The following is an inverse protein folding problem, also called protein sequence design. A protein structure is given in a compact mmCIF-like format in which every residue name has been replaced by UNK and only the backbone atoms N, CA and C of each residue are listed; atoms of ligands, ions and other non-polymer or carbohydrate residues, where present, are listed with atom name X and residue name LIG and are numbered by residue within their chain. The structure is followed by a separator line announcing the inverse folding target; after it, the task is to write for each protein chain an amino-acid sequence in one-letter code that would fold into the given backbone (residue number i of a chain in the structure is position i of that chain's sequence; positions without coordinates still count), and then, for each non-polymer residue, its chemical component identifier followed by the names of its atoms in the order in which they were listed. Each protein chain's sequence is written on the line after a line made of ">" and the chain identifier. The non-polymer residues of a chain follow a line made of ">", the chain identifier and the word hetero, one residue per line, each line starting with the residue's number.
data_IF_715872470063
#
_entry.id   IF_715872470063
#
_cell.length_a   1.000
_cell.length_b   1.000
_cell.length_c   1.000
_cell.angle_alpha   90.00
_cell.angle_beta   90.00
_cell.angle_gamma   90.00
#
_symmetry.space_group_name_H-M   'P 1'
#
loop_
_entity.id
_entity.type
_entity.pdbx_description
1 polymer ?
#
# COMPACT_ATOMS: atom_id res chain seq x y z
N UNK A 1 8.30 -28.82 -12.59
CA UNK A 1 7.15 -28.59 -11.77
C UNK A 1 7.66 -27.64 -10.80
N UNK A 2 8.62 -27.37 -9.85
CA UNK A 2 8.35 -26.67 -9.10
C UNK A 2 8.37 -24.91 -9.45
N UNK A 3 8.85 -24.19 -11.14
CA UNK A 3 8.94 -23.51 -11.48
C UNK A 3 7.37 -23.31 -11.66
N UNK A 4 6.86 -24.03 -12.00
CA UNK A 4 5.45 -23.94 -12.66
C UNK A 4 4.39 -23.60 -11.09
N UNK A 5 4.71 -24.56 -10.29
CA UNK A 5 4.15 -23.86 -8.94
C UNK A 5 4.51 -22.23 -7.97
N UNK A 6 5.63 -22.25 -8.22
CA UNK A 6 6.06 -21.13 -7.52
C UNK A 6 5.52 -19.75 -8.74
N UNK A 7 5.61 -19.91 -10.09
CA UNK A 7 5.00 -18.64 -11.08
C UNK A 7 3.20 -18.73 -10.84
N UNK A 8 2.45 -19.57 -10.40
CA UNK A 8 1.08 -19.88 -9.95
C UNK A 8 0.77 -19.20 -8.83
N UNK A 9 1.49 -19.48 -7.46
CA UNK A 9 1.49 -19.05 -6.29
C UNK A 9 2.17 -17.37 -6.82
N UNK A 10 2.78 -16.85 -7.24
CA UNK A 10 3.25 -15.44 -7.71
C UNK A 10 2.26 -14.64 -8.41
N UNK A 11 1.83 -15.40 -9.23
CA UNK A 11 0.36 -14.79 -10.31
C UNK A 11 -0.89 -14.35 -9.55
N UNK A 12 -0.85 -15.44 -8.66
CA UNK A 12 -1.98 -15.04 -7.85
C UNK A 12 -2.11 -13.90 -6.56
N UNK A 13 -0.78 -14.18 -6.06
CA UNK A 13 -0.26 -13.05 -5.02
C UNK A 13 -0.30 -11.87 -5.84
N UNK A 14 0.05 -11.49 -7.18
CA UNK A 14 0.05 -10.62 -8.01
C UNK A 14 -1.19 -9.95 -8.33
N UNK A 15 -2.19 -10.92 -8.47
CA UNK A 15 -3.57 -10.30 -8.96
C UNK A 15 -4.63 -10.22 -8.17
N UNK A 16 -4.21 -10.79 -6.59
CA UNK A 16 -4.30 -9.98 -5.43
C UNK A 16 -4.22 -8.76 -4.80
N UNK A 17 -3.57 -8.34 -4.98
CA UNK A 17 -2.49 -6.98 -4.56
C UNK A 17 -3.02 -5.96 -5.86
N UNK A 18 -2.88 -6.65 -7.00
CA UNK A 18 -3.65 -5.47 -8.07
C UNK A 18 -5.71 -5.39 -7.95
N UNK A 19 -5.70 -6.23 -7.67
CA UNK A 19 -7.29 -5.96 -7.09
C UNK A 19 -7.65 -5.32 -5.72
N UNK A 20 -6.30 -5.46 -4.33
CA UNK A 20 -6.38 -4.86 -3.56
C UNK A 20 -6.28 -3.69 -3.65
N UNK A 21 -5.35 -3.08 -4.71
CA UNK A 21 -4.81 -1.86 -4.85
C UNK A 21 -6.19 -0.93 -6.33
N UNK A 22 -6.77 -1.89 -6.80
CA UNK A 22 -7.82 -1.49 -7.44
C UNK A 22 -9.34 -1.21 -6.80
N UNK A 23 -9.59 -1.92 -5.60
CA UNK A 23 -10.61 -1.48 -4.73
C UNK A 23 -10.24 -0.38 -3.93
N UNK A 24 -8.99 -0.03 -3.66
CA UNK A 24 -8.97 1.09 -2.61
C UNK A 24 -8.77 2.55 -3.67
N UNK A 25 -8.83 2.61 -4.71
CA UNK A 25 -8.86 3.32 -6.07
C UNK A 25 -10.18 3.83 -6.46
N UNK A 26 -11.16 2.63 -6.34
CA UNK A 26 -12.48 3.27 -7.20
C UNK A 26 -13.13 3.34 -5.41
N UNK A 27 -12.79 3.49 -4.14
CA UNK A 27 -13.51 3.70 -2.94
C UNK A 27 -12.56 5.06 -3.08
N UNK A 28 -11.61 5.80 -3.37
CA UNK A 28 -11.57 6.98 -3.09
C UNK A 28 -12.30 7.78 -4.35
N UNK A 29 -12.25 7.48 -5.61
CA UNK A 29 -12.67 8.00 -6.81
C UNK A 29 -14.22 7.99 -7.19
N UNK A 30 -15.09 6.85 -6.74
CA UNK A 30 -16.31 7.08 -6.42
C UNK A 30 -17.28 6.61 -4.90
N UNK A 31 -16.48 6.33 -3.97
CA UNK A 31 -17.08 6.02 -2.75
C UNK A 31 -17.23 4.94 -2.56
N UNK A 32 -18.00 4.38 -1.47
CA UNK A 32 -18.32 3.17 -0.82
C UNK A 32 -19.34 1.99 -2.30
N UNK A 33 -20.10 2.91 -3.11
CA UNK A 33 -21.28 2.42 -3.89
C UNK A 33 -20.37 2.16 -5.44
N UNK A 34 -19.31 2.66 -5.43
CA UNK A 34 -18.81 2.08 -6.89
C UNK A 34 -17.97 1.29 -6.90
N UNK A 35 -17.79 0.42 -5.95
CA UNK A 35 -16.99 -0.62 -5.99
C UNK A 35 -17.28 -1.93 -6.58
N UNK A 36 -18.59 -2.10 -6.53
CA UNK A 36 -18.80 -3.51 -7.56
C UNK A 36 -18.97 -3.26 -8.74
N UNK A 37 -19.12 -2.37 -9.44
CA UNK A 37 -19.30 -1.91 -10.86
C UNK A 37 -17.90 -1.93 -11.25
N UNK A 38 -16.69 -1.65 -10.64
CA UNK A 38 -15.21 -1.45 -10.61
C UNK A 38 -15.10 -3.23 -10.41
N UNK A 39 -15.64 -4.03 -10.03
CA UNK A 39 -14.94 -5.22 -9.63
C UNK A 39 -15.53 -5.86 -10.94
N UNK A 40 -16.69 -5.72 -11.30
CA UNK A 40 -17.40 -5.96 -12.62
C UNK A 40 -16.27 -5.84 -13.93
N UNK A 41 -16.16 -4.67 -14.25
CA UNK A 41 -15.00 -3.86 -14.94
C UNK A 41 -13.52 -4.64 -15.21
N UNK A 42 -13.19 -5.17 -13.45
CA UNK A 42 -11.84 -5.45 -13.90
C UNK A 42 -11.78 -6.96 -14.43
N UNK A 43 -12.79 -7.79 -13.93
CA UNK A 43 -13.01 -9.52 -14.37
C UNK A 43 -13.38 -9.36 -16.01
N UNK A 44 -13.45 -8.14 -16.25
CA UNK A 44 -14.54 -7.77 -17.69
C UNK A 44 -13.00 -8.00 -18.59
N UNK A 45 -12.06 -6.94 -17.91
CA UNK A 45 -10.75 -6.76 -18.36
C UNK A 45 -9.39 -7.51 -18.53
N UNK A 46 -9.87 -8.56 -17.40
CA UNK A 46 -9.17 -9.90 -17.35
C UNK A 46 -9.35 -10.65 -18.24
N UNK A 47 -10.58 -10.94 -18.78
CA UNK A 47 -11.06 -11.92 -20.03
C UNK A 47 -10.48 -11.09 -21.12
N UNK A 48 -10.71 -10.02 -21.51
CA UNK A 48 -9.92 -9.59 -22.78
C UNK A 48 -8.32 -9.58 -22.43
N UNK A 49 -7.82 -9.59 -21.43
CA UNK A 49 -6.52 -9.52 -21.52
C UNK A 49 -5.75 -11.15 -21.57
N UNK A 50 -7.01 -11.76 -21.48
CA UNK A 50 -6.23 -13.53 -21.82
C UNK A 50 -6.78 -13.62 -23.62
N UNK A 51 -7.43 -12.45 -24.31
CA UNK A 51 -7.53 -13.09 -25.15
C UNK A 51 -6.90 -12.18 -26.24
N UNK A 52 -6.32 -11.25 -25.65
CA UNK A 52 -5.10 -10.39 -26.68
C UNK A 52 -3.71 -10.74 -26.77
N UNK A 53 -3.19 -10.74 -27.51
CA UNK A 53 -1.68 -11.12 -27.79
C UNK A 53 -0.64 -10.53 -26.55
N UNK A 54 0.39 -11.24 -26.29
CA UNK A 54 1.52 -10.73 -25.50
C UNK A 54 2.13 -9.88 -25.63
N UNK A 55 2.25 -9.45 -27.27
CA UNK A 55 3.14 -8.43 -27.62
C UNK A 55 1.84 -6.95 -27.11
N UNK A 56 0.74 -6.99 -27.39
CA UNK A 56 0.13 -5.95 -27.00
C UNK A 56 -0.06 -5.91 -25.83
N UNK A 57 -0.09 -6.91 -24.92
CA UNK A 57 -0.69 -6.66 -23.54
C UNK A 57 0.51 -6.27 -22.62
N UNK A 58 1.47 -6.36 -22.96
CA UNK A 58 2.94 -5.52 -22.48
C UNK A 58 2.93 -4.51 -22.76
N UNK A 59 2.64 -4.26 -24.14
CA UNK A 59 2.86 -2.33 -24.79
C UNK A 59 1.78 -1.69 -24.36
N UNK A 60 0.88 -2.41 -23.97
CA UNK A 60 -0.24 -1.69 -23.16
C UNK A 60 -0.20 -1.12 -21.83
N UNK A 61 0.52 -2.24 -21.27
CA UNK A 61 0.98 -2.37 -19.82
C UNK A 61 2.19 -1.53 -19.45
N UNK A 62 2.97 -1.37 -20.43
CA UNK A 62 4.31 -0.54 -20.29
C UNK A 62 3.59 0.98 -20.85
N UNK A 63 2.39 1.36 -21.44
CA UNK A 63 1.83 3.00 -21.63
C UNK A 63 1.14 3.29 -20.32
N UNK A 64 0.24 2.04 -19.71
CA UNK A 64 -0.73 2.58 -18.21
C UNK A 64 0.58 2.90 -17.46
N UNK A 65 1.86 2.38 -17.34
CA UNK A 65 2.90 2.42 -16.22
C UNK A 65 3.47 3.30 -16.60
N UNK A 66 3.64 4.13 -17.45
CA UNK A 66 4.34 5.76 -17.81
C UNK A 66 3.54 6.46 -17.42
N UNK A 67 2.04 6.23 -17.88
CA UNK A 67 0.83 7.47 -17.44
C UNK A 67 0.88 7.24 -15.94
N UNK A 68 0.82 6.07 -14.97
CA UNK A 68 0.73 6.50 -13.85
C UNK A 68 2.23 6.65 -13.10
N UNK A 69 3.61 6.54 -13.47
CA UNK A 69 4.93 7.11 -13.32
C UNK A 69 5.32 8.45 -13.45
N UNK A 70 4.30 9.03 -14.55
CA UNK A 70 4.81 10.07 -14.51
C UNK A 70 4.53 11.27 -13.73
N UNK A 71 2.96 11.27 -13.02
CA UNK A 71 2.40 12.07 -12.07
C UNK A 71 3.11 11.60 -10.96
N UNK A 72 3.08 10.06 -10.59
CA UNK A 72 3.94 10.34 -9.42
C UNK A 72 5.45 10.58 -9.21
N UNK A 73 6.32 10.54 -9.96
CA UNK A 73 7.53 11.17 -10.25
C UNK A 73 7.66 12.71 -10.17
N UNK A 74 6.65 12.93 -10.80
CA UNK A 74 6.49 14.95 -10.71
C UNK A 74 6.21 15.22 -8.88
N UNK A 75 5.36 14.58 -8.57
CA UNK A 75 4.50 14.51 -7.21
C UNK A 75 5.88 14.43 -6.33
N UNK A 76 6.48 13.22 -6.20
CA UNK A 76 7.64 12.98 -5.62
C UNK A 76 8.94 14.45 -5.90
N UNK A 77 9.45 14.59 -7.08
CA UNK A 77 10.06 15.79 -7.22
C UNK A 77 9.87 17.03 -6.25
N UNK A 78 8.48 17.39 -6.61
CA UNK A 78 7.79 18.74 -5.97
C UNK A 78 7.66 18.43 -4.44
N UNK A 79 7.41 17.42 -4.23
CA UNK A 79 7.80 17.06 -2.49
C UNK A 79 8.97 16.32 -1.68
N UNK A 80 9.84 16.49 -2.81
CA UNK A 80 11.19 16.46 -1.84
C UNK A 80 11.87 16.96 -1.17
N UNK A 81 11.89 17.83 -1.44
CA UNK A 81 12.30 19.22 -0.52
C UNK A 81 11.31 19.28 0.58
N UNK A 82 10.10 19.19 0.68
CA UNK A 82 9.02 19.10 2.07
C UNK A 82 9.09 17.84 2.93
N UNK A 83 9.47 17.12 2.35
CA UNK A 83 9.39 15.64 3.16
C UNK A 83 10.60 15.48 3.45
N UNK A 84 11.80 16.32 3.07
CA UNK A 84 13.26 16.26 3.61
C UNK A 84 13.15 17.44 4.97
N UNK A 85 12.00 18.50 4.96
CA UNK A 85 11.62 19.41 5.80
C UNK A 85 10.96 18.68 7.37
N UNK A 86 10.23 17.49 6.71
CA UNK A 86 9.63 16.98 7.16
C UNK A 86 10.27 15.99 8.01
N UNK A 87 11.15 15.24 7.32
CA UNK A 87 11.75 14.38 7.98
C UNK A 87 12.84 14.93 8.65
N UNK A 88 13.60 16.09 8.48
CA UNK A 88 14.32 16.54 9.85
C UNK A 88 13.32 17.31 10.70
N UNK A 89 12.27 17.81 10.22
CA UNK A 89 11.57 18.00 12.12
C UNK A 89 11.21 16.73 12.96
N UNK A 90 10.88 15.57 11.71
CA UNK A 90 10.55 14.64 12.96
C UNK A 90 11.63 13.64 13.59
N UNK A 91 13.09 13.93 13.47
CA UNK A 91 14.25 13.47 13.80
C UNK A 91 14.61 14.37 15.00
N UNK A 92 14.32 15.30 14.72
CA UNK A 92 14.81 16.46 15.46
C UNK A 92 13.51 16.65 16.82
N UNK A 93 12.42 15.73 16.90
CA UNK A 93 11.14 15.48 17.69
C UNK A 93 11.77 14.60 18.78
N UNK A 94 12.92 13.78 18.19
CA UNK A 94 13.51 12.56 18.97
C UNK A 94 11.87 11.64 19.35
N UNK A 95 11.14 11.34 18.60
CA UNK A 95 9.90 10.87 19.30
C UNK A 95 10.09 8.97 19.48
N UNK A 96 11.18 8.35 19.52
CA UNK A 96 11.66 7.36 19.85
C UNK A 96 12.39 7.87 21.38
N UNK A 97 12.75 8.64 21.67
CA UNK A 97 12.57 8.86 23.58
C UNK A 97 11.90 9.07 23.82
N UNK A 98 10.47 10.24 23.30
CA UNK A 98 9.53 10.39 24.12
C UNK A 98 8.41 9.11 24.23
N UNK A 99 8.22 8.52 23.42
CA UNK A 99 7.21 7.01 23.36
C UNK A 99 8.04 6.28 24.13
N UNK A 100 9.71 6.40 24.18
CA UNK A 100 9.98 5.07 25.21
C UNK A 100 10.45 5.32 26.54
N UNK A 101 9.91 6.56 27.00
CA UNK A 101 9.67 7.15 28.04
C UNK A 101 8.41 7.34 28.77
N UNK A 102 7.12 7.31 27.51
CA UNK A 102 5.97 7.05 27.92
C UNK A 102 5.37 5.76 28.04
N UNK A 103 6.30 4.62 27.17
CA UNK A 103 6.13 3.31 27.56
C UNK A 103 6.26 2.88 28.59
N UNK A 104 7.75 3.50 29.14
CA UNK A 104 8.26 3.16 30.25
C UNK A 104 7.40 3.54 31.91
N UNK A 105 7.12 4.53 31.60
CA UNK A 105 5.81 5.18 32.42
C UNK A 105 4.69 4.43 32.62
N UNK A 106 4.03 4.00 31.41
CA UNK A 106 3.03 2.86 31.48
C UNK A 106 3.07 1.74 32.08
N UNK A 107 4.46 1.21 31.92
CA UNK A 107 4.83 -0.12 32.34
C UNK A 107 4.98 -0.45 34.08
N UNK A 108 5.40 1.15 34.34
CA UNK A 108 5.84 1.39 36.24
C UNK A 108 4.55 1.39 36.84
N UNK A 109 3.66 2.50 36.20
CA UNK A 109 2.06 2.84 36.27
C UNK A 109 1.62 1.05 36.81
N UNK A 110 1.40 -0.10 35.72
CA UNK A 110 0.96 -1.19 35.43
C UNK A 110 1.91 -1.93 36.69
N UNK A 111 2.83 -2.08 37.07
CA UNK A 111 3.79 -2.70 38.25
C UNK A 111 3.31 -2.04 39.27
N UNK A 112 3.33 -0.81 39.78
CA UNK A 112 2.42 -0.14 40.87
C UNK A 112 1.10 -0.20 41.48
N UNK A 113 0.04 -0.40 40.04
CA UNK A 113 -1.11 -0.91 40.13
C UNK A 113 -0.94 -2.45 41.16
N UNK A 114 -0.83 -3.28 39.86
CA UNK A 114 -0.35 -4.75 40.77
C UNK A 114 0.46 -4.90 41.69
N UNK A 115 1.40 -4.28 42.11
CA UNK A 115 2.02 -4.24 43.53
C UNK A 115 0.83 -4.36 44.55
N UNK A 116 -0.02 -3.07 43.83
CA UNK A 116 -1.30 -2.30 45.19
C UNK A 116 -2.46 -3.04 45.17
N UNK A 117 -2.41 -4.06 44.24
CA UNK A 117 -3.63 -5.38 44.39
C UNK A 117 -3.25 -6.42 44.96
N UNK A 118 -1.58 -7.12 45.37
CA UNK A 118 -1.24 -7.74 46.00
C UNK A 118 -1.38 -7.83 47.38
N UNK A 119 -1.04 -6.47 48.14
CA UNK A 119 -1.25 -6.69 49.53
C UNK A 119 -2.65 -5.62 49.96
#
# INVERSE_FOLDING_TARGET
>A
YIVILCVLLFAISTAIAWSYYGDRCAYYLFGEKGVIPYKAVFVAMHFVGATLALTTVWTLGDVFLGIVILPNLLAMIFLSGKVREMTIGYFKRRPWIENYEAHKRSIEEKRRKKRQSRG
#
